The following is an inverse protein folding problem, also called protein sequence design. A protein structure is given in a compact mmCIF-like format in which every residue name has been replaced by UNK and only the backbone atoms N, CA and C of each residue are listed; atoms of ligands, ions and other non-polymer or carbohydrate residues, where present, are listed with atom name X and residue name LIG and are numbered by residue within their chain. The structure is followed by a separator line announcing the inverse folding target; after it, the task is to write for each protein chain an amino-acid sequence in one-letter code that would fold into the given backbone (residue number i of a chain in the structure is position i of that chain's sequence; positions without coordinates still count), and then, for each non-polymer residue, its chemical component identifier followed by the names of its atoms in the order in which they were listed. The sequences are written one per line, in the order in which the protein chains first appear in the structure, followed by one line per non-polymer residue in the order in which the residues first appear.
data_IF_300388856514
#
_entry.id   IF_300388856514
#
_cell.length_a   1.000
_cell.length_b   1.000
_cell.length_c   1.000
_cell.angle_alpha   90.00
_cell.angle_beta   90.00
_cell.angle_gamma   90.00
#
_symmetry.space_group_name_H-M   'P 1'
#
loop_
_entity.id
_entity.type
_entity.pdbx_description
1 polymer ?
#
# COMPACT_ATOMS: atom_id res chain seq x y z
N UNK A 1 -4.57 -18.34 13.82
CA UNK A 1 -3.75 -19.19 14.41
C UNK A 1 -3.57 -20.52 14.11
N UNK A 2 -3.13 -21.22 14.02
CA UNK A 2 -3.12 -23.14 13.58
C UNK A 2 -4.27 -23.56 14.93
N UNK A 3 -4.93 -24.43 14.33
CA UNK A 3 -5.75 -25.72 15.41
C UNK A 3 -4.88 -26.74 15.87
N UNK A 4 -5.61 -26.92 17.17
CA UNK A 4 -4.71 -28.21 17.68
C UNK A 4 -5.51 -29.22 17.07
N UNK A 5 -5.11 -30.49 17.92
CA UNK A 5 -5.33 -32.13 17.08
C UNK A 5 -6.88 -32.21 17.27
N UNK A 6 -7.35 -31.31 18.32
CA UNK A 6 -8.97 -30.97 18.47
C UNK A 6 -9.47 -29.93 17.88
N UNK A 7 -9.20 -29.51 16.84
CA UNK A 7 -9.68 -28.17 16.12
C UNK A 7 -9.93 -27.21 17.07
N UNK A 8 -8.96 -26.88 17.73
CA UNK A 8 -9.19 -25.55 18.97
C UNK A 8 -8.16 -24.67 18.78
N UNK A 9 -8.86 -23.87 18.29
CA UNK A 9 -7.84 -22.74 18.35
C UNK A 9 -7.48 -21.77 19.42
N UNK A 10 -6.58 -22.12 20.38
CA UNK A 10 -6.28 -21.88 21.24
C UNK A 10 -6.03 -20.18 21.80
N UNK A 11 -5.02 -19.44 20.81
CA UNK A 11 -5.41 -18.14 21.24
C UNK A 11 -6.77 -17.68 20.97
N UNK A 12 -7.47 -18.05 20.39
CA UNK A 12 -8.55 -17.04 19.80
C UNK A 12 -9.99 -17.78 20.73
N UNK A 13 -9.62 -18.68 21.53
CA UNK A 13 -10.33 -19.54 23.04
C UNK A 13 -9.78 -18.70 24.24
N UNK A 14 -8.39 -18.14 24.31
CA UNK A 14 -8.37 -17.73 25.18
C UNK A 14 -8.62 -15.64 25.20
N UNK A 15 -8.43 -15.61 23.43
CA UNK A 15 -9.24 -13.96 23.62
C UNK A 15 -10.54 -14.36 23.87
N UNK A 16 -11.61 -14.94 23.50
CA UNK A 16 -12.62 -15.02 23.51
C UNK A 16 -13.40 -15.09 25.43
N UNK A 17 -12.28 -15.79 26.08
CA UNK A 17 -12.28 -16.18 28.07
C UNK A 17 -11.92 -14.69 28.05
N UNK A 18 -11.47 -13.94 27.77
CA UNK A 18 -11.26 -12.66 28.16
C UNK A 18 -12.31 -11.50 27.86
N UNK A 19 -12.22 -11.35 26.54
CA UNK A 19 -14.02 -10.62 26.27
C UNK A 19 -15.26 -11.02 26.84
N UNK A 20 -15.43 -12.32 27.17
CA UNK A 20 -16.65 -12.75 27.83
C UNK A 20 -16.64 -12.77 28.94
N UNK A 21 -15.68 -12.61 29.60
CA UNK A 21 -15.75 -13.28 31.11
C UNK A 21 -14.58 -11.58 31.88
N UNK A 22 -14.63 -10.76 31.09
CA UNK A 22 -13.49 -9.72 31.30
C UNK A 22 -12.05 -10.13 32.28
N UNK A 23 -11.79 -11.15 32.13
CA UNK A 23 -10.43 -11.60 32.47
C UNK A 23 -9.86 -12.82 31.85
N UNK A 24 -8.76 -13.29 32.98
CA UNK A 24 -8.54 -14.80 32.08
C UNK A 24 -7.82 -15.41 33.82
N UNK A 25 -7.48 -16.88 33.47
CA UNK A 25 -6.64 -17.30 34.66
C UNK A 25 -5.19 -17.25 34.26
N UNK A 26 -4.21 -16.71 35.04
CA UNK A 26 -2.93 -16.44 34.72
C UNK A 26 -2.49 -18.05 34.96
N UNK A 27 -1.65 -18.81 34.35
CA UNK A 27 -1.51 -20.31 34.47
C UNK A 27 0.12 -20.16 35.22
N UNK A 28 0.85 -19.36 35.44
CA UNK A 28 1.80 -19.66 36.46
C UNK A 28 1.01 -19.51 38.18
N UNK A 29 0.48 -19.22 38.15
CA UNK A 29 -0.21 -18.72 40.05
C UNK A 29 -1.68 -19.26 40.30
N UNK A 30 -2.40 -19.31 39.04
CA UNK A 30 -4.09 -20.14 39.09
C UNK A 30 -4.64 -18.93 39.49
N UNK A 31 -4.43 -17.91 39.40
CA UNK A 31 -5.16 -16.58 39.87
C UNK A 31 -5.93 -16.27 38.85
N UNK A 32 -7.13 -15.62 39.57
CA UNK A 32 -7.60 -15.09 38.58
C UNK A 32 -7.61 -12.93 38.43
N UNK A 33 -6.98 -13.00 36.77
CA UNK A 33 -6.75 -11.65 36.57
C UNK A 33 -8.02 -10.64 35.77
N UNK A 34 -8.23 -9.95 36.41
CA UNK A 34 -9.51 -8.99 35.74
C UNK A 34 -8.89 -8.16 35.00
N UNK A 35 -9.63 -7.46 33.74
CA UNK A 35 -9.46 -6.86 32.81
C UNK A 35 -10.33 -5.52 33.53
N UNK A 36 -9.82 -4.49 33.61
CA UNK A 36 -11.04 -3.19 33.71
C UNK A 36 -10.57 -1.90 32.66
N UNK A 37 -11.71 -1.34 32.76
CA UNK A 37 -11.32 -0.23 31.52
C UNK A 37 -10.46 -0.79 30.07
N UNK A 38 -10.94 -1.84 29.79
CA UNK A 38 -10.03 -2.27 28.74
C UNK A 38 -11.16 -2.39 27.42
N UNK A 39 -11.08 -1.70 26.13
CA UNK A 39 -11.74 -1.94 25.41
C UNK A 39 -10.95 -2.78 24.04
N UNK A 40 -11.38 -3.91 23.53
CA UNK A 40 -10.64 -4.61 22.59
C UNK A 40 -11.33 -4.11 21.13
N UNK A 41 -10.39 -4.33 20.34
CA UNK A 41 -10.56 -3.75 18.93
C UNK A 41 -9.76 -4.96 17.57
N UNK A 42 -10.46 -5.26 17.21
CA UNK A 42 -9.69 -6.83 16.26
C UNK A 42 -9.66 -6.52 14.95
N UNK A 43 -8.46 -6.93 13.91
CA UNK A 43 -8.74 -6.72 12.42
C UNK A 43 -8.08 -7.89 12.06
N UNK A 44 -8.49 -8.36 11.41
CA UNK A 44 -7.82 -9.28 10.22
C UNK A 44 -8.51 -9.53 8.99
N UNK A 45 -7.70 -9.98 7.76
CA UNK A 45 -7.62 -10.58 7.00
C UNK A 45 -9.11 -11.59 7.07
N UNK A 46 -9.42 -11.56 5.76
CA UNK A 46 -10.89 -12.48 5.28
C UNK A 46 -10.48 -13.69 5.05
N UNK A 47 -11.27 -14.66 5.85
CA UNK A 47 -11.14 -15.80 5.60
C UNK A 47 -10.89 -17.07 4.23
N UNK A 48 -11.27 -16.06 3.32
CA UNK A 48 -10.74 -16.30 1.76
C UNK A 48 -9.32 -16.24 1.19
N UNK A 49 -8.74 -15.60 1.99
CA UNK A 49 -7.14 -15.15 2.17
C UNK A 49 -7.07 -16.90 1.83
N UNK A 50 -5.60 -17.25 1.04
CA UNK A 50 -4.73 -18.30 1.16
C UNK A 50 -3.97 -17.97 2.55
N UNK A 51 -4.52 -20.03 2.94
CA UNK A 51 -3.85 -19.82 4.45
C UNK A 51 -4.50 -19.40 5.50
N UNK A 52 -5.58 -18.87 5.79
CA UNK A 52 -6.68 -18.63 6.93
C UNK A 52 -7.32 -19.49 7.06
N UNK A 53 -7.84 -19.49 8.72
CA UNK A 53 -8.51 -20.44 9.02
C UNK A 53 -9.81 -19.52 9.53
N UNK A 54 -11.13 -19.98 8.92
CA UNK A 54 -11.80 -19.00 9.76
C UNK A 54 -12.03 -18.82 11.38
N UNK A 55 -12.47 -17.75 11.56
CA UNK A 55 -12.59 -17.65 12.90
C UNK A 55 -13.76 -18.23 13.50
N UNK A 56 -14.21 -18.42 14.63
CA UNK A 56 -15.31 -19.44 15.30
C UNK A 56 -16.61 -18.02 15.37
N UNK A 57 -17.12 -18.83 14.38
CA UNK A 57 -18.92 -17.78 15.16
C UNK A 57 -18.84 -17.32 16.63
N UNK A 58 -18.59 -18.39 17.59
CA UNK A 58 -18.90 -17.97 19.09
C UNK A 58 -18.26 -17.14 19.23
N UNK A 59 -16.53 -16.92 18.88
CA UNK A 59 -15.66 -15.81 18.90
C UNK A 59 -16.42 -13.89 18.54
N UNK A 60 -16.65 -14.54 17.29
CA UNK A 60 -17.42 -13.15 16.24
C UNK A 60 -18.65 -12.45 17.28
N UNK A 61 -19.46 -13.37 17.92
CA UNK A 61 -20.81 -13.15 18.05
C UNK A 61 -20.44 -11.69 19.43
N UNK A 62 -19.02 -11.93 20.14
CA UNK A 62 -18.85 -10.96 21.33
C UNK A 62 -18.42 -9.68 20.47
N UNK A 63 -18.50 -9.45 19.71
CA UNK A 63 -18.29 -8.63 18.91
C UNK A 63 -18.71 -8.02 17.24
N UNK A 64 -18.91 -7.04 17.45
CA UNK A 64 -20.04 -6.22 15.49
C UNK A 64 -18.70 -6.39 14.69
N UNK A 65 -18.80 -7.37 13.42
CA UNK A 65 -18.01 -7.43 12.63
C UNK A 65 -18.36 -6.52 11.34
N UNK A 66 -17.26 -5.84 10.97
CA UNK A 66 -17.18 -4.90 9.92
C UNK A 66 -16.63 -5.04 9.01
N UNK A 67 -16.86 -5.69 7.69
CA UNK A 67 -16.33 -5.26 6.75
C UNK A 67 -16.00 -4.10 5.71
N UNK A 68 -14.24 -4.23 5.96
CA UNK A 68 -13.54 -2.88 5.04
C UNK A 68 -12.96 -3.49 3.73
N UNK A 69 -13.71 -2.88 2.63
CA UNK A 69 -13.07 -3.52 1.37
C UNK A 69 -11.91 -2.17 1.00
N UNK A 70 -11.15 -2.33 0.14
CA UNK A 70 -10.15 -1.40 -0.68
C UNK A 70 -10.82 0.09 -1.31
N UNK A 71 -10.26 0.85 -0.78
CA UNK A 71 -10.95 2.29 -1.69
C UNK A 71 -11.02 2.12 -2.78
N UNK A 72 -12.50 2.74 -4.08
CA UNK A 72 -12.26 2.47 -5.30
C UNK A 72 -11.49 3.38 -5.48
N UNK A 73 -11.46 3.68 -6.92
CA UNK A 73 -10.75 4.80 -7.52
C UNK A 73 -10.93 5.74 -7.01
N UNK A 74 -11.90 6.62 -7.21
CA UNK A 74 -12.35 8.15 -6.89
C UNK A 74 -11.87 8.13 -5.13
N UNK A 75 -12.07 7.29 -4.44
CA UNK A 75 -11.56 7.36 -2.58
C UNK A 75 -10.49 7.07 -2.50
N UNK A 76 -9.59 6.58 -3.73
CA UNK A 76 -7.90 6.67 -3.54
C UNK A 76 -7.21 8.06 -3.82
N UNK A 77 -8.31 9.05 -4.80
CA UNK A 77 -7.87 9.94 -5.45
C UNK A 77 -7.97 11.13 -4.80
N UNK A 78 -9.13 11.10 -3.51
CA UNK A 78 -9.55 12.06 -2.32
C UNK A 78 -8.50 11.63 -1.67
N UNK A 79 -8.13 10.05 -0.82
CA UNK A 79 -6.86 10.11 -0.04
C UNK A 79 -5.33 10.69 -0.40
N UNK A 80 -5.22 10.24 -1.40
CA UNK A 80 -3.69 10.34 -2.34
C UNK A 80 -3.91 12.26 -2.70
N UNK A 81 -4.67 13.23 -3.17
CA UNK A 81 -4.92 14.25 -2.99
C UNK A 81 -4.25 14.90 -2.18
N UNK A 82 -4.90 14.60 -0.61
CA UNK A 82 -4.41 15.42 0.73
C UNK A 82 -2.80 15.20 0.49
N UNK A 83 -2.30 13.81 0.32
CA UNK A 83 -1.02 13.34 0.49
C UNK A 83 0.07 14.33 0.00
N UNK A 84 -0.57 14.28 -1.51
CA UNK A 84 0.75 14.92 -2.62
C UNK A 84 0.44 16.56 -2.81
N UNK A 85 -0.58 17.33 -2.22
CA UNK A 85 -0.81 18.25 -2.17
C UNK A 85 0.08 19.24 -1.03
N UNK A 86 -0.07 17.83 0.20
CA UNK A 86 0.74 18.34 1.36
C UNK A 86 2.31 18.03 0.65
N UNK A 87 3.21 17.43 0.40
CA UNK A 87 4.35 17.04 -0.16
C UNK A 87 4.60 17.98 -1.47
N UNK A 88 4.03 18.66 -2.22
CA UNK A 88 4.22 19.51 -3.04
C UNK A 88 4.13 21.13 -2.57
N UNK A 89 3.30 21.11 -1.47
CA UNK A 89 2.99 22.73 -0.58
C UNK A 89 4.62 23.49 -1.00
N UNK A 90 5.65 22.38 -0.34
CA UNK A 90 6.91 23.35 -0.01
C UNK A 90 7.81 23.27 -0.89
N UNK A 91 7.22 22.91 -2.57
CA UNK A 91 7.79 22.71 -3.51
C UNK A 91 7.41 23.80 -4.48
N UNK A 92 7.84 25.31 -4.91
CA UNK A 92 7.16 26.23 -5.69
C UNK A 92 7.22 26.10 -7.23
N UNK A 93 8.34 25.20 -7.68
CA UNK A 93 8.23 24.85 -9.27
C UNK A 93 7.52 23.73 -9.24
N UNK A 94 6.53 23.35 -8.53
CA UNK A 94 6.03 22.20 -8.61
C UNK A 94 4.21 22.26 -8.27
N UNK A 95 4.11 23.95 -8.47
CA UNK A 95 2.79 23.55 -7.63
C UNK A 95 1.60 24.30 -8.73
N UNK A 96 0.87 22.99 -8.81
CA UNK A 96 -0.60 23.08 -9.94
C UNK A 96 0.05 21.63 -10.27
N UNK A 97 0.77 20.87 -9.89
CA UNK A 97 0.81 19.21 -10.17
C UNK A 97 0.60 18.25 -9.84
N UNK A 98 0.24 18.84 -8.34
CA UNK A 98 -0.82 18.18 -7.39
C UNK A 98 -2.07 16.94 -7.61
N UNK A 99 -2.89 17.50 -8.47
CA UNK A 99 -3.60 16.56 -9.34
C UNK A 99 -3.48 15.68 -10.61
N UNK A 100 -2.06 16.33 -11.33
CA UNK A 100 -1.71 15.62 -11.72
C UNK A 100 -1.30 14.15 -11.57
N UNK A 101 0.00 14.80 -10.79
CA UNK A 101 0.56 13.42 -9.72
C UNK A 101 -0.83 12.46 -9.34
N UNK A 102 -1.53 12.61 -8.75
CA UNK A 102 -2.42 11.89 -7.89
C UNK A 102 -3.22 10.59 -9.34
N UNK A 103 -3.47 11.72 -10.17
CA UNK A 103 -4.51 10.95 -11.12
C UNK A 103 -2.92 9.79 -11.64
N UNK A 104 -2.56 10.34 -11.99
CA UNK A 104 -1.13 9.61 -12.71
C UNK A 104 -0.64 8.41 -11.75
N UNK A 105 -0.41 8.20 -10.39
CA UNK A 105 -0.12 7.64 -9.53
C UNK A 105 -1.49 6.38 -9.52
N UNK A 106 -2.73 6.81 -9.38
CA UNK A 106 -3.89 6.21 -9.16
C UNK A 106 -4.13 5.43 -10.86
N UNK A 107 -4.75 6.24 -11.70
CA UNK A 107 -4.55 5.22 -12.57
C UNK A 107 -3.32 3.91 -13.09
N UNK A 108 -2.20 4.84 -13.10
CA UNK A 108 -0.84 3.72 -12.96
C UNK A 108 -1.37 2.57 -11.84
N UNK A 109 -1.65 2.30 -10.90
CA UNK A 109 -1.89 1.39 -10.01
C UNK A 109 -2.99 0.96 -10.23
N UNK A 110 -4.16 1.29 -10.84
CA UNK A 110 -5.31 0.42 -11.31
C UNK A 110 -4.95 -0.36 -12.29
N UNK A 111 -4.39 0.17 -13.65
CA UNK A 111 -3.90 -0.79 -14.48
C UNK A 111 -2.69 -1.95 -14.63
N UNK A 112 -2.22 -1.51 -13.65
CA UNK A 112 -1.58 -3.17 -13.15
C UNK A 112 -2.46 -4.14 -12.28
N UNK A 113 -2.98 -3.48 -11.23
CA UNK A 113 -3.98 -4.37 -10.78
C UNK A 113 -4.85 -5.14 -11.17
N UNK A 114 -5.40 -4.60 -12.34
CA UNK A 114 -6.42 -5.43 -13.46
C UNK A 114 -5.29 -5.84 -14.43
N UNK A 115 -4.19 -6.05 -15.09
CA UNK A 115 -3.33 -6.93 -15.47
C UNK A 115 -2.94 -7.87 -14.86
N UNK A 116 -2.06 -7.47 -13.49
CA UNK A 116 -1.47 -8.78 -13.32
C UNK A 116 -2.51 -9.38 -12.27
N UNK A 117 -2.82 -10.75 -11.91
CA UNK A 117 -3.22 -11.00 -11.27
C UNK A 117 -2.93 -12.37 -10.34
N UNK A 118 -3.54 -12.28 -8.77
CA UNK A 118 -2.61 -13.47 -8.11
C UNK A 118 -2.54 -14.74 -8.64
N UNK A 119 -3.45 -15.20 -9.48
CA UNK A 119 -3.57 -16.48 -10.42
C UNK A 119 -2.37 -16.76 -10.86
N UNK A 120 -1.59 -15.58 -11.80
CA UNK A 120 -0.33 -15.58 -12.82
C UNK A 120 0.80 -15.99 -11.80
N UNK A 121 0.72 -15.14 -10.86
CA UNK A 121 1.97 -15.26 -9.80
C UNK A 121 1.88 -15.17 -7.86
N UNK A 122 2.26 -15.52 -7.18
CA UNK A 122 2.10 -15.14 -5.71
C UNK A 122 1.96 -13.83 -5.06
N UNK A 123 3.24 -13.45 -5.82
CA UNK A 123 3.83 -11.78 -5.66
C UNK A 123 2.77 -10.57 -6.29
N UNK A 124 1.87 -10.78 -7.13
CA UNK A 124 0.98 -9.49 -7.58
C UNK A 124 -0.07 -9.69 -7.18
N UNK A 125 -0.15 -9.36 -6.30
CA UNK A 125 -1.05 -8.52 -4.38
C UNK A 125 -0.84 -7.24 -5.42
N UNK A 126 -1.48 -6.24 -5.52
CA UNK A 126 -1.86 -4.75 -5.61
C UNK A 126 -2.57 -4.24 -4.30
N UNK A 127 -2.27 -3.53 -3.32
CA UNK A 127 -3.47 -3.21 -2.48
C UNK A 127 -3.00 -1.30 -2.39
N UNK A 128 -3.49 -0.81 -1.90
CA UNK A 128 -3.31 0.50 -1.54
C UNK A 128 -1.82 0.91 -1.33
N UNK A 129 -1.18 0.14 -0.27
CA UNK A 129 0.09 0.18 0.08
C UNK A 129 1.21 0.25 -0.32
N UNK A 130 0.92 0.23 -2.11
CA UNK A 130 1.82 0.60 -2.78
C UNK A 130 1.78 1.79 -3.13
N UNK A 131 0.27 2.86 -3.42
CA UNK A 131 0.36 3.70 -3.56
C UNK A 131 1.33 4.49 -2.26
N UNK A 132 0.49 4.24 -1.08
CA UNK A 132 1.88 4.53 0.01
C UNK A 132 3.19 4.64 0.29
N UNK A 133 3.31 3.37 -0.33
CA UNK A 133 5.41 3.23 -0.35
C UNK A 133 5.76 4.31 -1.43
N UNK A 134 4.87 4.72 -2.70
CA UNK A 134 5.26 5.56 -3.72
C UNK A 134 5.65 7.07 -2.89
N UNK A 135 4.49 7.65 -2.59
CA UNK A 135 4.04 8.25 -1.59
C UNK A 135 5.19 9.19 -0.89
N UNK A 136 5.52 7.81 0.45
CA UNK A 136 6.71 8.36 0.85
C UNK A 136 7.88 7.76 0.18
N UNK A 137 8.43 7.60 -0.74
CA UNK A 137 9.56 7.48 -1.41
C UNK A 137 9.97 8.35 -2.31
N UNK A 138 8.87 9.24 -3.03
CA UNK A 138 8.92 10.58 -3.64
C UNK A 138 9.01 12.07 -2.30
N UNK A 139 8.44 11.57 -0.98
CA UNK A 139 8.45 12.01 0.28
C UNK A 139 9.90 12.52 0.77
N UNK A 140 10.78 11.59 1.01
CA UNK A 140 12.16 10.84 1.31
C UNK A 140 13.10 11.35 0.22
N UNK A 141 12.89 11.48 -1.05
CA UNK A 141 13.70 11.85 -2.42
C UNK A 141 13.87 13.20 -2.49
N UNK A 142 12.70 14.00 -1.89
CA UNK A 142 12.26 15.62 -2.52
C UNK A 142 12.66 16.04 -1.64
N UNK A 143 13.16 15.58 -0.41
CA UNK A 143 14.10 16.16 0.95
C UNK A 143 15.07 16.69 0.90
N UNK A 144 15.86 15.85 -0.37
CA UNK A 144 17.19 16.08 -0.69
C UNK A 144 17.38 16.59 -2.19
N UNK A 145 16.26 16.83 -2.74
CA UNK A 145 15.98 17.74 -3.50
C UNK A 145 15.55 19.40 -3.90
N UNK A 146 16.28 20.46 -3.11
CA UNK A 146 15.26 21.79 -2.89
C UNK A 146 15.02 22.40 -4.23
N UNK A 147 15.36 22.48 -5.35
CA UNK A 147 14.88 23.00 -6.49
C UNK A 147 14.93 22.17 -7.51
N UNK A 148 13.79 20.84 -7.59
CA UNK A 148 13.42 20.31 -8.92
C UNK A 148 12.58 20.59 -9.82
N UNK A 149 12.98 20.41 -10.92
CA UNK A 149 12.21 21.11 -11.69
C UNK A 149 11.29 20.20 -12.18
N UNK A 150 10.01 20.56 -13.14
CA UNK A 150 8.98 19.56 -13.17
C UNK A 150 8.86 18.47 -14.43
N UNK A 151 10.36 18.14 -14.84
CA UNK A 151 10.65 17.52 -15.72
C UNK A 151 11.61 16.12 -14.69
N UNK A 152 12.47 17.23 -14.49
CA UNK A 152 13.02 15.96 -13.38
C UNK A 152 11.92 15.23 -11.89
N UNK A 153 10.88 16.65 -11.77
CA UNK A 153 10.01 14.93 -10.80
C UNK A 153 9.39 14.47 -11.45
N UNK A 154 9.04 14.38 -13.08
CA UNK A 154 8.44 13.37 -13.54
C UNK A 154 9.16 12.27 -13.74
N UNK A 155 10.48 12.46 -14.00
CA UNK A 155 11.44 11.10 -13.75
C UNK A 155 11.40 10.49 -12.91
N UNK A 156 11.76 11.75 -11.79
CA UNK A 156 11.86 10.74 -10.31
C UNK A 156 10.47 9.70 -10.09
N UNK A 157 9.26 10.76 -10.15
CA UNK A 157 8.13 9.88 -10.41
C UNK A 157 7.53 8.48 -11.08
N UNK A 158 8.43 8.74 -11.87
CA UNK A 158 8.69 7.27 -12.96
C UNK A 158 9.68 6.23 -12.42
N UNK A 159 10.40 6.89 -11.48
CA UNK A 159 11.48 6.13 -11.17
C UNK A 159 11.42 5.09 -10.34
N UNK A 160 10.32 5.69 -9.15
CA UNK A 160 9.81 5.23 -7.91
C UNK A 160 8.73 4.04 -8.42
N UNK A 161 8.18 4.38 -9.82
CA UNK A 161 7.19 3.73 -10.44
C UNK A 161 8.04 2.53 -10.74
N UNK A 162 8.71 2.57 -11.48
CA UNK A 162 9.30 1.36 -12.02
C UNK A 162 10.31 0.58 -10.80
N UNK A 163 10.05 1.51 -9.56
CA UNK A 163 11.03 0.06 -8.58
C UNK A 163 9.79 -0.33 -8.20
N UNK A 164 8.56 0.45 -7.52
CA UNK A 164 7.68 -0.66 -7.06
C UNK A 164 6.74 -1.67 -7.94
N UNK A 165 6.74 -1.14 -8.87
CA UNK A 165 5.51 -2.12 -9.67
C UNK A 165 6.61 -2.97 -11.07
N UNK A 166 7.49 -2.63 -11.60
CA UNK A 166 8.23 -2.87 -12.39
C UNK A 166 9.31 -4.37 -11.79
N UNK A 167 9.74 -3.87 -11.10
CA UNK A 167 10.73 -4.79 -9.98
C UNK A 167 10.35 -6.14 -10.01
N UNK A 168 9.23 -6.20 -9.50
CA UNK A 168 8.22 -7.43 -8.54
C UNK A 168 8.01 -8.50 -10.36
N UNK A 169 8.22 -7.76 -11.39
CA UNK A 169 7.24 -8.66 -12.57
C UNK A 169 8.51 -9.89 -13.06
N UNK A 170 7.82 -11.42 -13.43
CA UNK A 170 9.22 -12.05 -13.66
C UNK A 170 9.41 -12.40 -15.03
N UNK A 171 8.75 -11.65 -16.26
CA UNK A 171 9.13 -11.80 -17.82
C UNK A 171 9.55 -10.66 -18.04
N UNK A 172 10.41 -10.65 -19.01
CA UNK A 172 10.36 -9.19 -19.80
C UNK A 172 9.34 -9.05 -20.64
N UNK A 173 8.27 -9.90 -21.06
CA UNK A 173 7.07 -9.19 -21.38
C UNK A 173 6.08 -8.53 -20.68
N UNK A 174 6.12 -8.82 -19.52
CA UNK A 174 5.58 -8.02 -18.43
C UNK A 174 5.83 -6.89 -17.78
N UNK A 175 7.67 -6.75 -17.87
CA UNK A 175 8.41 -5.67 -17.64
C UNK A 175 8.03 -4.53 -18.48
N UNK A 176 8.11 -4.66 -19.55
CA UNK A 176 7.87 -4.36 -21.36
C UNK A 176 6.13 -3.58 -21.27
N UNK A 177 5.60 -4.22 -21.15
CA UNK A 177 4.11 -3.73 -20.64
C UNK A 177 3.96 -2.90 -20.04
N UNK A 178 4.56 -3.08 -18.70
CA UNK A 178 4.48 -2.12 -17.80
C UNK A 178 5.46 -0.84 -17.62
N UNK A 179 6.34 -0.88 -18.50
CA UNK A 179 7.18 0.14 -19.01
C UNK A 179 6.15 1.30 -20.22
N UNK A 180 5.82 0.61 -20.84
CA UNK A 180 4.87 1.12 -22.12
C UNK A 180 3.57 1.69 -21.03
N UNK A 181 2.84 0.92 -20.30
CA UNK A 181 1.79 1.81 -19.87
C UNK A 181 2.06 2.89 -18.88
N UNK A 182 3.33 2.42 -18.09
CA UNK A 182 3.79 3.93 -17.52
C UNK A 182 3.71 5.17 -17.92
N UNK A 183 4.56 4.80 -19.77
CA UNK A 183 4.82 5.97 -20.65
C UNK A 183 3.38 6.79 -20.93
N UNK A 184 2.72 5.29 -21.01
CA UNK A 184 1.56 5.90 -21.98
C UNK A 184 0.34 6.72 -20.66
N UNK A 185 0.29 7.01 -19.38
CA UNK A 185 0.04 7.21 -18.44
C UNK A 185 0.13 8.45 -18.02
N UNK A 186 1.92 8.61 -18.01
CA UNK A 186 2.09 9.72 -17.91
C UNK A 186 2.40 10.44 -18.99
N UNK A 187 2.49 10.23 -19.94
CA UNK A 187 2.44 11.67 -21.13
C UNK A 187 1.20 11.87 -21.53
N UNK A 188 0.21 11.55 -21.51
CA UNK A 188 -1.11 11.64 -21.23
C UNK A 188 -1.76 12.62 -20.26
N UNK A 189 -0.91 12.49 -18.54
CA UNK A 189 -1.25 13.05 -17.91
C UNK A 189 -0.63 14.53 -17.28
N UNK A 190 0.50 14.22 -17.72
CA UNK A 190 1.71 15.11 -17.75
C UNK A 190 2.01 15.81 -19.09
N UNK A 191 1.19 16.21 -19.19
CA UNK A 191 0.77 17.11 -21.37
C UNK A 191 1.80 18.19 -21.54
N UNK A 192 2.16 19.25 -20.13
CA UNK A 192 3.22 20.20 -20.38
C UNK A 192 4.47 19.75 -19.91
N UNK A 193 5.09 18.57 -19.85
CA UNK A 193 6.21 18.05 -19.97
C UNK A 193 6.92 17.60 -21.09
N UNK A 194 7.94 17.43 -21.91
CA UNK A 194 8.29 17.02 -23.13
C UNK A 194 8.47 15.74 -23.14
N UNK A 195 7.98 14.87 -23.75
CA UNK A 195 7.89 13.53 -24.21
C UNK A 195 9.27 12.70 -24.16
N UNK A 196 10.36 13.72 -24.29
CA UNK A 196 11.29 13.39 -24.21
C UNK A 196 11.90 12.75 -22.92
N UNK A 197 11.31 13.34 -21.96
CA UNK A 197 11.49 13.06 -20.63
C UNK A 197 11.75 11.76 -19.92
N UNK A 198 10.67 10.86 -20.73
CA UNK A 198 11.12 9.21 -20.40
C UNK A 198 11.77 8.51 -21.16
N UNK A 199 12.28 9.48 -21.89
CA UNK A 199 13.41 8.65 -22.91
C UNK A 199 14.53 8.08 -22.06
N UNK A 200 15.21 6.62 -22.74
CA UNK A 200 16.36 6.23 -22.08
C UNK A 200 16.35 5.90 -20.70
N UNK A 201 17.54 5.27 -19.87
CA UNK A 201 17.21 4.97 -18.48
C UNK A 201 16.97 5.93 -18.02
N UNK A 202 16.02 5.65 -16.57
CA UNK A 202 15.22 6.73 -15.79
C UNK A 202 15.99 5.38 -14.70
N UNK A 203 17.05 6.34 -13.86
CA UNK A 203 17.83 6.15 -12.37
C UNK A 203 17.52 7.14 -11.43
N UNK A 204 17.58 7.19 -10.51
CA UNK A 204 18.25 8.13 -9.52
C UNK A 204 18.90 6.86 -8.61
N UNK A 205 20.18 8.18 -7.95
CA UNK A 205 20.94 7.43 -7.03
C UNK A 205 21.56 8.28 -6.00
N UNK A 206 21.80 7.57 -5.06
CA UNK A 206 22.20 9.24 -3.93
C UNK A 206 23.70 8.64 -3.64
N UNK A 207 24.58 7.81 -4.61
CA UNK A 207 25.94 7.59 -4.75
C UNK A 207 27.00 7.92 -5.11
N UNK A 208 26.06 9.35 -5.90
CA UNK A 208 27.22 10.51 -6.51
C UNK A 208 27.00 11.54 -6.04
N UNK A 209 27.25 11.87 -4.77
CA UNK A 209 27.42 12.72 -4.12
C UNK A 209 27.46 14.41 -4.15
N UNK A 210 25.56 14.79 -4.33
CA UNK A 210 25.47 15.85 -4.28
C UNK A 210 24.26 15.88 -5.90
N UNK A 211 24.19 15.42 -6.78
CA UNK A 211 23.94 15.44 -7.87
C UNK A 211 23.06 14.19 -8.49
N UNK A 212 21.35 14.14 -8.56
CA UNK A 212 20.53 13.37 -8.95
C UNK A 212 20.73 13.68 -10.63
#
# INVERSE_FOLDING_TARGET
PEEDKYGTQRVISFLRQIVEQGGFWNPRDHLWVQTQNTQFVGACNPPTDPGRVPLSSRFLSHAPVLFVDYPEMQSLIQIYSTFNSALLSSKPLLMGMESSLTRAMVEFYERNKQHFLLEQQPQYVYSPRELSRWMRSLYAAMEGLPNITPAEFVRLVAHDALRLFCDRLVTAEEKTWCQETMNDVFLSIFSEVDRSVLQGPILFSRWLGGGY
#
